data_IF_375290027235
#
_entry.id   IF_375290027235
#
_cell.length_a   1.000
_cell.length_b   1.000
_cell.length_c   1.000
_cell.angle_alpha   90.00
_cell.angle_beta   90.00
_cell.angle_gamma   90.00
#
_symmetry.space_group_name_H-M   'P 1'
#
loop_
_entity.id
_entity.type
_entity.pdbx_description
1 polymer ?
#
# COMPACT_ATOMS: atom_id res chain seq x y z
N UNK A 1 -39.50 11.08 -13.82
CA UNK A 1 -38.13 10.30 -13.40
C UNK A 1 -38.35 9.58 -12.49
N UNK A 2 -38.66 8.14 -12.10
CA UNK A 2 -38.27 7.50 -10.67
C UNK A 2 -36.54 7.45 -10.48
N UNK A 3 -36.57 8.29 -9.60
CA UNK A 3 -35.38 8.14 -9.15
C UNK A 3 -34.97 6.61 -8.29
N UNK A 4 -34.74 5.65 -8.63
CA UNK A 4 -34.17 4.08 -8.24
C UNK A 4 -32.81 4.61 -7.77
N UNK A 5 -32.50 4.26 -6.27
CA UNK A 5 -31.43 3.89 -5.77
C UNK A 5 -30.76 2.45 -6.41
N UNK A 6 -29.85 2.49 -7.10
CA UNK A 6 -28.98 1.42 -7.74
C UNK A 6 -28.70 0.47 -6.91
N UNK A 7 -28.55 -0.27 -6.59
CA UNK A 7 -27.68 -1.79 -5.81
C UNK A 7 -27.32 -2.65 -6.38
N UNK A 8 -26.19 -2.94 -6.13
CA UNK A 8 -25.57 -3.76 -6.87
C UNK A 8 -25.74 -5.21 -6.63
N UNK A 9 -26.31 -6.16 -7.57
CA UNK A 9 -26.10 -7.40 -7.27
C UNK A 9 -24.90 -8.31 -7.73
N UNK A 10 -24.75 -9.18 -6.53
CA UNK A 10 -23.32 -9.88 -6.53
C UNK A 10 -23.53 -10.80 -7.95
N UNK A 11 -24.40 -11.39 -8.82
CA UNK A 11 -24.33 -11.78 -10.11
C UNK A 11 -23.76 -10.86 -11.48
N UNK A 12 -24.20 -9.75 -11.52
CA UNK A 12 -23.89 -8.68 -12.14
C UNK A 12 -22.63 -8.04 -12.07
N UNK A 13 -21.51 -8.36 -11.32
CA UNK A 13 -20.46 -7.58 -10.54
C UNK A 13 -19.05 -8.57 -11.46
N UNK A 14 -18.91 -7.44 -12.58
CA UNK A 14 -17.36 -8.56 -13.17
C UNK A 14 -16.40 -7.86 -12.27
N UNK A 15 -15.53 -8.87 -12.06
CA UNK A 15 -14.38 -8.76 -11.74
C UNK A 15 -13.18 -8.95 -12.31
N UNK A 16 -12.51 -7.87 -12.20
CA UNK A 16 -10.91 -8.10 -12.98
C UNK A 16 -9.62 -8.29 -12.32
N UNK A 17 -8.69 -8.45 -13.02
CA UNK A 17 -7.43 -9.18 -12.07
C UNK A 17 -6.38 -7.89 -12.36
N UNK A 18 -5.64 -7.28 -11.34
CA UNK A 18 -4.54 -6.20 -11.73
C UNK A 18 -3.02 -6.69 -10.94
N UNK A 19 -2.26 -6.57 -11.90
CA UNK A 19 -0.96 -6.37 -11.07
C UNK A 19 -0.57 -5.25 -11.14
N UNK A 20 0.45 -4.91 -9.25
CA UNK A 20 0.88 -3.81 -9.02
C UNK A 20 2.30 -4.25 -8.87
N UNK A 21 3.33 -3.11 -9.26
CA UNK A 21 4.59 -3.46 -8.67
C UNK A 21 4.83 -2.34 -7.71
N UNK A 22 5.40 -3.07 -6.47
CA UNK A 22 5.57 -2.12 -5.62
C UNK A 22 6.65 -1.48 -5.49
N UNK A 23 7.86 -1.86 -6.08
CA UNK A 23 9.02 -1.20 -6.81
C UNK A 23 9.39 0.40 -6.34
N UNK A 24 9.87 0.77 -5.33
CA UNK A 24 10.05 2.28 -4.84
C UNK A 24 9.19 3.09 -4.66
N UNK A 25 8.04 2.50 -4.16
CA UNK A 25 6.83 3.51 -3.78
C UNK A 25 6.55 3.02 -2.67
N UNK A 26 6.04 4.16 -2.15
CA UNK A 26 5.51 4.77 -0.79
C UNK A 26 4.89 3.84 0.14
N UNK A 27 5.00 2.57 0.77
CA UNK A 27 3.95 1.66 1.19
C UNK A 27 2.54 2.27 1.97
N UNK A 28 2.42 3.95 2.47
CA UNK A 28 1.11 3.38 2.78
C UNK A 28 0.15 4.47 1.79
N UNK A 29 1.10 5.12 0.63
CA UNK A 29 0.03 5.78 -0.77
C UNK A 29 -0.34 4.27 -1.01
N UNK A 30 0.83 3.12 -1.65
CA UNK A 30 0.39 1.65 -2.75
C UNK A 30 -0.87 1.38 -1.67
N UNK A 31 -0.92 1.12 -0.44
CA UNK A 31 -1.88 0.63 0.36
C UNK A 31 -3.25 0.84 0.05
N UNK A 32 -3.55 2.47 0.05
CA UNK A 32 -4.32 3.29 0.06
C UNK A 32 -5.66 2.83 -1.42
N UNK A 33 -4.43 2.92 -2.53
CA UNK A 33 -4.76 2.83 -3.80
C UNK A 33 -5.39 1.51 -3.87
N UNK A 34 -4.77 0.41 -3.43
CA UNK A 34 -5.14 -1.08 -3.59
C UNK A 34 -6.29 -1.49 -2.63
N UNK A 35 -6.19 -1.15 -1.48
CA UNK A 35 -7.63 -0.96 -0.82
C UNK A 35 -8.98 0.01 -1.51
N UNK A 36 -8.68 0.83 -2.31
CA UNK A 36 -9.63 1.64 -3.07
C UNK A 36 -9.99 0.45 -4.08
N UNK A 37 -9.02 -0.27 -4.82
CA UNK A 37 -9.60 -1.09 -5.76
C UNK A 37 -10.59 -2.46 -5.30
N UNK A 38 -9.93 -3.16 -4.00
CA UNK A 38 -10.23 -3.99 -3.76
C UNK A 38 -11.61 -3.59 -2.80
N UNK A 39 -12.06 -2.74 -2.59
CA UNK A 39 -13.36 -2.33 -2.36
C UNK A 39 -14.64 -2.22 -3.14
N UNK A 40 -14.07 -1.51 -4.68
CA UNK A 40 -14.64 -1.56 -5.66
C UNK A 40 -15.12 0.03 -5.85
N UNK A 41 -14.05 0.67 -4.97
CA UNK A 41 -14.40 2.22 -4.59
C UNK A 41 -14.58 3.24 -6.23
N UNK A 42 -13.70 2.84 -6.94
CA UNK A 42 -13.19 2.83 -8.48
C UNK A 42 -14.36 2.44 -9.23
N UNK A 43 -15.55 1.53 -9.04
CA UNK A 43 -15.81 1.91 -10.00
C UNK A 43 -17.90 2.61 -9.57
N UNK A 44 -18.46 3.01 -10.50
CA UNK A 44 -19.78 3.56 -10.70
C UNK A 44 -20.57 2.82 -10.17
N UNK A 45 -21.01 1.26 -10.22
CA UNK A 45 -21.68 0.35 -9.32
C UNK A 45 -21.30 -0.10 -8.08
N UNK A 46 -20.53 0.71 -7.24
CA UNK A 46 -19.90 0.23 -6.35
C UNK A 46 -21.27 1.07 -4.68
N UNK A 47 -21.30 -0.37 -4.30
CA UNK A 47 -22.54 -0.02 -2.79
C UNK A 47 -21.49 -0.90 -1.68
N UNK A 48 -21.89 -0.11 -0.41
CA UNK A 48 -21.29 -0.35 0.63
C UNK A 48 -21.47 -1.61 1.30
N UNK A 49 -22.65 -2.16 1.08
CA UNK A 49 -23.09 -3.79 1.48
C UNK A 49 -22.67 -4.65 0.84
N UNK A 50 -22.21 -4.52 -0.53
CA UNK A 50 -21.65 -5.68 -2.06
C UNK A 50 -20.79 -5.81 -1.97
N UNK A 51 -19.88 -6.67 -2.01
CA UNK A 51 -18.28 -6.42 -2.93
C UNK A 51 -17.79 -6.56 -4.32
N UNK A 52 -17.67 -5.31 -4.08
CA UNK A 52 -17.71 -5.05 -5.94
C UNK A 52 -16.53 -5.43 -6.75
N UNK A 53 -15.32 -5.27 -5.19
CA UNK A 53 -14.14 -5.09 -5.67
C UNK A 53 -13.49 -5.99 -6.65
N UNK A 54 -11.93 -5.46 -7.19
CA UNK A 54 -11.39 -6.77 -8.14
C UNK A 54 -10.24 -7.06 -7.40
N UNK A 55 -9.42 -8.68 -8.00
CA UNK A 55 -8.55 -8.68 -7.49
C UNK A 55 -7.52 -8.38 -7.76
N UNK A 56 -6.11 -7.94 -6.34
CA UNK A 56 -5.06 -7.64 -6.85
C UNK A 56 -3.74 -8.48 -6.26
N UNK A 57 -2.73 -8.24 -7.56
CA UNK A 57 -1.71 -9.13 -7.21
C UNK A 57 -0.41 -7.81 -6.78
N UNK A 58 0.42 -7.96 -5.64
CA UNK A 58 0.91 -6.90 -5.76
C UNK A 58 2.59 -7.84 -5.56
N UNK A 59 3.49 -7.51 -6.97
CA UNK A 59 5.19 -8.05 -7.17
C UNK A 59 5.88 -7.04 -6.01
N UNK A 60 7.11 -7.70 -5.76
CA UNK A 60 8.14 -7.04 -5.35
C UNK A 60 7.93 -6.03 -3.71
N UNK A 61 6.92 -6.60 -3.41
CA UNK A 61 6.84 -6.59 -1.60
C UNK A 61 8.23 -5.93 -0.84
N UNK A 62 9.43 -6.76 -1.38
CA UNK A 62 10.59 -6.36 -0.21
C UNK A 62 10.93 -4.96 -0.96
N UNK A 63 10.77 -4.63 -1.75
CA UNK A 63 11.70 -3.27 -2.49
C UNK A 63 10.35 -1.69 -2.13
N UNK A 64 9.44 -2.21 -1.10
CA UNK A 64 8.62 -1.27 -0.66
C UNK A 64 9.47 -0.27 -0.21
N UNK A 65 9.19 1.46 -1.10
CA UNK A 65 10.01 2.23 0.28
C UNK A 65 9.30 2.60 1.82
N UNK A 66 9.84 3.37 2.39
CA UNK A 66 9.07 3.78 3.65
C UNK A 66 9.39 5.03 3.93
N UNK A 67 9.05 5.85 3.54
CA UNK A 67 9.30 7.64 3.72
C UNK A 67 9.53 8.01 5.12
N UNK A 68 10.59 8.52 5.31
CA UNK A 68 11.41 9.65 6.62
C UNK A 68 11.87 8.34 7.45
N UNK A 69 11.91 8.20 8.98
CA UNK A 69 12.78 7.18 9.80
C UNK A 69 11.80 6.35 10.04
N UNK A 70 10.71 6.21 9.65
CA UNK A 70 9.71 4.80 10.02
C UNK A 70 10.24 3.53 9.88
N UNK A 71 11.60 3.13 9.24
CA UNK A 71 12.43 1.72 9.30
C UNK A 71 12.83 1.49 10.86
N UNK A 72 13.23 2.38 11.41
CA UNK A 72 13.64 2.38 12.83
C UNK A 72 12.63 2.45 13.73
N UNK A 73 11.66 3.74 13.72
CA UNK A 73 10.94 3.99 14.90
C UNK A 73 9.33 3.37 14.56
N UNK A 74 9.03 2.85 13.45
CA UNK A 74 7.70 2.11 13.13
C UNK A 74 8.36 0.77 14.25
N UNK A 75 6.62 0.42 15.09
CA UNK A 75 6.60 -0.59 15.32
C UNK A 75 5.70 -1.45 14.94
N UNK A 76 5.29 -3.13 14.89
CA UNK A 76 4.78 -3.81 14.76
C UNK A 76 4.08 -4.74 16.17
N UNK A 77 3.15 -4.49 16.51
CA UNK A 77 2.88 -5.31 17.76
C UNK A 77 2.13 -6.37 17.38
N UNK A 78 2.65 -7.58 18.20
CA UNK A 78 1.84 -9.30 17.66
C UNK A 78 1.59 -9.49 19.47
N UNK A 79 0.44 -9.94 19.83
CA UNK A 79 0.19 -10.09 20.86
C UNK A 79 -0.54 -12.15 21.02
N UNK A 80 0.56 -12.69 21.46
CA UNK A 80 0.13 -14.37 21.53
C UNK A 80 -1.00 -14.77 22.60
N UNK A 81 -1.57 -13.58 23.21
CA UNK A 81 -2.94 -13.59 24.16
C UNK A 81 -2.56 -14.25 25.85
N UNK A 82 -1.52 -14.42 25.69
CA UNK A 82 -0.82 -14.70 27.43
C UNK A 82 -0.05 -13.87 28.32
N UNK A 83 -0.18 -13.47 29.26
CA UNK A 83 0.45 -12.49 29.71
C UNK A 83 2.00 -12.68 29.52
N UNK A 84 2.68 -11.41 29.15
CA UNK A 84 3.88 -10.85 28.95
C UNK A 84 4.06 -11.54 27.14
N UNK A 85 2.97 -11.26 26.76
CA UNK A 85 2.97 -12.52 25.33
C UNK A 85 2.99 -11.16 24.48
N UNK A 86 3.80 -10.08 24.79
CA UNK A 86 3.44 -8.38 23.47
C UNK A 86 5.11 -8.91 22.64
N UNK A 87 4.74 -9.12 21.39
CA UNK A 87 6.33 -9.07 20.33
C UNK A 87 6.00 -7.96 19.63
N UNK A 88 7.49 -7.10 19.75
CA UNK A 88 7.51 -5.83 19.05
C UNK A 88 8.45 -6.24 18.55
N UNK A 89 8.03 -5.98 16.61
CA UNK A 89 9.33 -5.63 15.75
C UNK A 89 8.75 -4.58 15.08
N UNK A 90 10.04 -3.62 14.73
CA UNK A 90 10.81 -2.49 13.60
C UNK A 90 10.19 -2.98 12.22
N UNK A 91 10.03 -1.76 12.05
CA UNK A 91 9.81 -1.54 10.00
C UNK A 91 10.81 -1.94 9.24
N UNK A 92 11.87 -1.76 9.52
CA UNK A 92 13.08 -2.66 9.40
C UNK A 92 13.02 -4.20 9.42
N UNK A 93 13.30 -4.72 10.61
CA UNK A 93 12.72 -5.80 10.64
C UNK A 93 12.08 -7.02 10.14
N UNK A 94 10.70 -5.70 9.64
CA UNK A 94 9.36 -6.63 8.80
C UNK A 94 9.53 -6.47 7.51
N UNK A 95 10.38 -5.29 6.89
CA UNK A 95 10.41 -5.63 5.21
C UNK A 95 11.52 -6.47 5.06
N UNK A 96 12.57 -6.63 5.79
CA UNK A 96 13.32 -7.74 5.52
C UNK A 96 12.96 -9.02 5.99
N UNK A 97 12.36 -9.55 7.02
CA UNK A 97 12.51 -11.00 7.06
C UNK A 97 10.43 -11.50 7.14
N UNK A 98 9.73 -10.38 6.47
CA UNK A 98 8.01 -10.63 6.73
C UNK A 98 7.60 -9.32 5.83
N UNK A 99 8.49 -9.36 4.31
CA UNK A 99 7.44 -8.36 3.19
C UNK A 99 6.29 -8.18 2.82
N UNK A 100 5.83 -9.57 3.12
CA UNK A 100 4.43 -9.90 2.44
C UNK A 100 3.54 -9.82 3.51
N UNK A 101 3.85 -10.19 5.02
CA UNK A 101 3.56 -9.80 6.26
C UNK A 101 3.00 -8.36 6.28
N UNK A 102 3.97 -7.69 6.10
CA UNK A 102 4.21 -5.99 5.81
C UNK A 102 3.25 -5.20 5.41
N UNK A 103 2.95 -5.47 4.09
CA UNK A 103 1.84 -5.30 3.12
C UNK A 103 0.63 -5.39 3.31
N UNK A 104 0.45 -6.86 3.81
CA UNK A 104 -1.12 -6.97 3.84
C UNK A 104 -1.12 -6.68 5.15
N UNK A 105 -0.81 -6.41 6.37
CA UNK A 105 -1.22 -5.51 7.79
C UNK A 105 -1.33 -4.31 7.58
N UNK A 106 -0.73 -3.62 6.30
CA UNK A 106 -1.03 -2.10 6.56
C UNK A 106 -2.06 -1.92 5.04
N UNK A 107 -2.49 -2.73 4.26
CA UNK A 107 -3.80 -3.02 3.30
C UNK A 107 -4.84 -3.17 4.53
N UNK A 108 -4.88 -4.23 5.17
CA UNK A 108 -6.40 -4.82 6.22
C UNK A 108 -6.23 -3.40 7.05
N UNK A 109 -5.65 -3.38 7.03
CA UNK A 109 -5.58 -1.48 8.20
C UNK A 109 -6.51 -0.76 7.53
N UNK A 110 -6.45 -0.68 6.04
CA UNK A 110 -7.18 -0.02 5.50
C UNK A 110 -8.84 -0.03 4.42
N UNK A 111 -9.19 -1.44 4.92
CA UNK A 111 -10.12 -2.14 4.11
C UNK A 111 -11.09 -2.29 5.37
N UNK A 112 -12.28 -1.96 5.27
CA UNK A 112 -13.59 -2.14 6.27
C UNK A 112 -13.14 -3.46 7.37
N UNK A 113 -13.95 -3.41 8.07
CA UNK A 113 -13.01 -5.06 9.35
C UNK A 113 -15.33 -5.31 9.21
N UNK A 114 -15.14 -6.75 9.47
CA UNK A 114 -15.80 -7.41 9.25
C UNK A 114 -16.20 -8.45 8.60
N UNK A 115 -16.92 -8.94 8.12
CA UNK A 115 -17.35 -10.08 7.10
C UNK A 115 -16.90 -9.82 5.90
N UNK A 116 -17.59 -8.97 5.52
CA UNK A 116 -17.28 -8.42 3.94
C UNK A 116 -15.74 -8.13 3.40
N UNK A 117 -15.16 -7.31 4.51
CA UNK A 117 -13.68 -7.04 4.83
C UNK A 117 -13.11 -7.98 4.61
N UNK A 118 -13.20 -9.04 5.35
CA UNK A 118 -12.50 -10.53 4.94
C UNK A 118 -12.84 -11.25 3.54
N UNK A 119 -13.97 -10.82 2.75
CA UNK A 119 -14.08 -11.49 1.71
C UNK A 119 -12.91 -10.24 0.77
N UNK A 120 -12.91 -9.50 0.89
CA UNK A 120 -12.01 -8.35 0.33
C UNK A 120 -10.75 -8.64 -0.05
N UNK A 121 -10.33 -8.95 1.18
CA UNK A 121 -8.84 -9.39 1.52
C UNK A 121 -8.26 -10.56 1.19
N UNK A 122 -9.25 -11.84 0.89
CA UNK A 122 -9.27 -12.97 0.19
C UNK A 122 -9.15 -12.75 -1.59
N UNK A 123 -8.95 -11.00 -2.13
CA UNK A 123 -9.09 -11.33 -3.40
C UNK A 123 -7.04 -10.23 -3.28
N UNK A 124 -6.36 -10.10 -2.17
CA UNK A 124 -5.67 -9.78 -2.19
C UNK A 124 -4.14 -10.91 -2.15
N UNK A 125 -3.52 -10.73 -2.80
CA UNK A 125 -2.12 -11.44 -3.28
C UNK A 125 -0.96 -10.78 -3.33
N UNK A 126 0.19 -11.15 -2.25
CA UNK A 126 0.93 -10.72 -2.36
C UNK A 126 2.47 -11.86 -2.18
N UNK A 127 3.34 -11.03 -3.30
CA UNK A 127 4.10 -11.70 -3.09
C UNK A 127 5.81 -10.69 -2.89
N UNK A 128 6.76 -11.48 -2.32
CA UNK A 128 7.99 -11.07 -2.19
C UNK A 128 8.97 -10.10 -3.22
N UNK A 129 8.97 -11.14 -4.60
CA UNK A 129 10.25 -11.08 -5.68
C UNK A 129 8.73 -10.78 -6.92
N UNK A 130 9.12 -10.77 -7.80
CA UNK A 130 8.74 -10.41 -9.37
C UNK A 130 7.38 -10.98 -9.76
N UNK A 131 7.65 -12.70 -9.40
CA UNK A 131 6.63 -13.84 -10.11
C UNK A 131 5.80 -13.93 -9.05
N UNK A 132 4.63 -14.10 -9.90
CA UNK A 132 3.53 -14.46 -9.25
C UNK A 132 2.81 -15.66 -9.89
N UNK A 133 2.24 -16.55 -9.40
CA UNK A 133 1.27 -17.76 -9.81
C UNK A 133 -0.04 -17.81 -10.51
N UNK A 134 -0.64 -16.40 -10.69
CA UNK A 134 -1.73 -16.17 -11.36
C UNK A 134 -1.90 -15.73 -12.55
N UNK A 135 -0.74 -16.41 -13.53
CA UNK A 135 -0.70 -16.13 -14.72
C UNK A 135 -1.73 -16.39 -15.91
N UNK A 136 -3.20 -17.44 -15.47
CA UNK A 136 -3.65 -17.75 -16.10
C UNK A 136 -4.99 -17.30 -16.33
N UNK A 137 -5.13 -16.05 -15.04
CA UNK A 137 -6.23 -15.34 -15.22
C UNK A 137 -5.81 -13.97 -15.93
N UNK A 138 -4.44 -13.83 -16.72
CA UNK A 138 -4.04 -12.71 -17.67
C UNK A 138 -4.28 -11.13 -16.80
N UNK A 139 -3.79 -11.36 -15.56
CA UNK A 139 -3.91 -9.99 -14.86
C UNK A 139 -3.57 -8.63 -15.58
N UNK A 140 -4.22 -7.43 -15.33
CA UNK A 140 -3.89 -6.11 -16.56
C UNK A 140 -3.20 -5.66 -15.05
N UNK A 141 -1.97 -4.66 -16.23
CA UNK A 141 -0.98 -3.77 -15.39
C UNK A 141 -1.66 -2.87 -14.52
N UNK A 142 -1.65 -2.18 -13.60
CA UNK A 142 -2.39 -0.88 -12.65
C UNK A 142 -1.36 -0.19 -12.67
N UNK A 143 -1.23 0.39 -13.58
CA UNK A 143 -0.06 1.79 -12.96
C UNK A 143 -1.03 3.21 -12.26
N UNK A 144 -0.50 3.10 -10.70
CA UNK A 144 -0.97 3.76 -9.47
C UNK A 144 0.13 5.38 -9.33
N UNK A 145 -1.30 6.13 -10.14
CA UNK A 145 -1.12 7.51 -9.65
C UNK A 145 -0.53 7.90 -8.87
N UNK A 146 1.00 8.19 -8.08
CA UNK A 146 1.02 8.70 -6.99
C UNK A 146 0.96 10.17 -7.36
N UNK A 147 -0.05 11.09 -6.61
CA UNK A 147 0.36 12.57 -6.96
C UNK A 147 2.11 12.62 -5.93
N UNK A 148 3.38 13.32 -7.15
CA UNK A 148 4.22 13.82 -6.55
C UNK A 148 4.19 14.32 -5.70
N UNK A 149 4.86 14.17 -4.52
CA UNK A 149 5.21 14.87 -2.99
C UNK A 149 5.47 16.40 -3.70
N UNK A 150 5.44 17.49 -3.49
CA UNK A 150 5.04 18.83 -4.00
C UNK A 150 6.72 19.22 -4.22
N UNK A 151 6.69 19.29 -5.17
CA UNK A 151 8.49 19.20 -5.52
C UNK A 151 9.16 20.70 -4.26
N UNK A 152 8.35 21.18 -3.84
CA UNK A 152 9.07 22.60 -2.88
C UNK A 152 9.48 21.78 -1.78
N UNK A 153 9.02 20.40 -1.34
CA UNK A 153 9.84 19.79 -0.20
C UNK A 153 11.25 19.18 -0.85
N UNK A 154 11.54 18.76 -2.03
CA UNK A 154 12.44 18.54 -2.79
C UNK A 154 13.51 19.35 -2.92
N UNK A 155 12.75 20.95 -3.07
CA UNK A 155 13.74 22.12 -3.28
C UNK A 155 14.42 22.39 -1.82
N UNK A 156 13.64 22.37 -1.01
CA UNK A 156 13.81 23.14 0.34
C UNK A 156 14.96 21.78 0.97
N UNK A 157 15.00 20.49 0.63
CA UNK A 157 16.53 19.76 0.86
C UNK A 157 17.42 19.97 0.32
N UNK A 158 17.20 20.41 -1.48
CA UNK A 158 18.74 20.08 -2.27
C UNK A 158 19.24 21.48 -1.59
N UNK A 159 18.18 22.76 -1.56
CA UNK A 159 18.69 24.02 -1.18
C UNK A 159 19.50 23.93 0.12
N UNK A 160 19.20 23.24 1.45
CA UNK A 160 19.43 23.44 2.30
C UNK A 160 20.76 22.40 2.48
N UNK A 161 20.83 21.18 1.40
CA UNK A 161 22.26 20.42 0.77
C UNK A 161 23.27 21.25 0.37
N UNK A 162 22.48 22.16 -0.77
CA UNK A 162 23.49 22.89 -1.21
C UNK A 162 24.51 23.71 -0.40
N UNK A 163 23.38 24.77 0.31
CA UNK A 163 24.17 25.87 1.11
C UNK A 163 24.99 25.26 2.13
N UNK A 164 24.36 24.23 3.08
CA UNK A 164 25.57 23.01 3.93
C UNK A 164 27.11 23.31 3.38
N UNK A 165 27.10 22.81 1.65
CA UNK A 165 28.42 22.38 1.42
C UNK A 165 28.74 23.74 0.78
N UNK A 166 28.13 24.53 0.31
CA UNK A 166 28.95 26.26 -0.03
C UNK A 166 29.35 26.57 1.31
N UNK A 167 28.80 26.40 3.02
CA UNK A 167 29.20 27.49 3.98
C UNK A 167 30.78 26.61 4.57
N UNK A 168 31.30 24.91 3.76
CA UNK A 168 32.12 24.17 4.29
C UNK A 168 33.10 24.61 3.38
N UNK A 169 32.62 25.02 2.02
CA UNK A 169 34.10 25.30 0.75
C UNK A 169 34.71 27.15 1.11
N UNK A 170 33.91 28.01 1.70
CA UNK A 170 34.26 29.36 2.22
C UNK A 170 35.24 29.08 3.10
N UNK A 171 36.80 29.56 2.41
CA UNK A 171 37.82 29.91 2.83
C UNK A 171 37.84 31.04 3.89
N UNK A 172 37.46 30.96 4.89
CA UNK A 172 37.76 32.00 6.01
C UNK A 172 39.80 31.84 5.83
N UNK A 173 40.32 33.50 5.42
CA UNK A 173 40.88 33.91 6.15
C UNK A 173 41.90 34.60 5.35
N UNK A 174 42.30 35.61 5.14
CA UNK A 174 43.67 36.39 5.41
C UNK A 174 43.05 37.33 6.47
#
# INVERSE_FOLDING_TARGET
MQRQTTIAKNNEIQRKWFVVDATDKPLGRLATQVAQVLTGKNKPIWTPNVDCGDYVIIINAEKVSLSGDKVNNKKYYNVSGYAGGLRTRTAGTMLEKYPVEMMERCIHGMVPKGRLGRQMMKKLFVYAGPEHKQEAQKPEVLELKFSEVSTWQRKLIFNSTVQAKENLLSPAFI
#
